data_IF_195171440993
#
_entry.id   IF_195171440993
#
_cell.length_a   1.000
_cell.length_b   1.000
_cell.length_c   1.000
_cell.angle_alpha   90.00
_cell.angle_beta   90.00
_cell.angle_gamma   90.00
#
_symmetry.space_group_name_H-M   'P 1'
#
loop_
_entity.id
_entity.type
_entity.pdbx_description
1 polymer ?
#
# COMPACT_ATOMS: atom_id res chain seq x y z
N UNK A 1 8.95 -17.65 -5.57
CA UNK A 1 7.89 -18.30 -5.93
C UNK A 1 7.27 -19.49 -5.08
N UNK A 2 6.24 -18.73 -4.06
CA UNK A 2 5.05 -19.68 -4.32
C UNK A 2 4.20 -20.05 -5.37
N UNK A 3 4.06 -21.01 -5.64
CA UNK A 3 3.33 -21.22 -7.10
C UNK A 3 2.11 -20.58 -7.28
N UNK A 4 2.14 -19.35 -8.20
CA UNK A 4 0.69 -18.79 -8.47
C UNK A 4 -0.44 -19.41 -8.84
N UNK A 5 -1.00 -20.91 -8.47
CA UNK A 5 -2.18 -21.03 -8.95
C UNK A 5 -2.94 -21.49 -7.85
N UNK A 6 -3.70 -20.57 -7.84
CA UNK A 6 -5.17 -20.88 -7.53
C UNK A 6 -5.34 -20.12 -5.82
N UNK A 7 -5.89 -19.37 -5.79
CA UNK A 7 -7.24 -19.28 -4.70
C UNK A 7 -8.11 -19.68 -5.26
N UNK A 8 -9.06 -20.62 -4.55
CA UNK A 8 -10.32 -21.12 -5.04
C UNK A 8 -10.69 -21.37 -6.42
N UNK A 9 -9.47 -22.01 -7.19
CA UNK A 9 -9.75 -22.47 -8.69
C UNK A 9 -9.72 -21.12 -9.48
N UNK A 10 -9.44 -20.25 -9.17
CA UNK A 10 -9.30 -18.59 -10.09
C UNK A 10 -8.29 -19.10 -10.80
N UNK A 11 -8.54 -19.61 -12.30
CA UNK A 11 -7.80 -19.30 -13.41
C UNK A 11 -8.42 -17.63 -14.52
N UNK A 12 -7.05 -17.40 -14.33
CA UNK A 12 -7.27 -15.71 -14.73
C UNK A 12 -7.71 -15.89 -16.63
N UNK A 13 -7.28 -17.41 -17.07
CA UNK A 13 -7.27 -17.56 -18.38
C UNK A 13 -8.39 -18.65 -18.49
N UNK A 14 -10.05 -18.93 -17.02
CA UNK A 14 -10.70 -19.33 -17.69
C UNK A 14 -11.89 -18.32 -18.60
N UNK A 15 -12.31 -18.90 -19.23
CA UNK A 15 -13.42 -18.14 -20.32
C UNK A 15 -14.57 -17.29 -19.30
N UNK A 16 -14.80 -16.01 -20.19
CA UNK A 16 -15.82 -15.26 -18.92
C UNK A 16 -17.05 -16.28 -19.18
N UNK A 17 -17.30 -16.55 -20.03
CA UNK A 17 -18.63 -17.57 -20.09
C UNK A 17 -18.48 -18.64 -19.10
N UNK A 18 -18.59 -19.48 -17.98
CA UNK A 18 -18.81 -19.95 -17.39
C UNK A 18 -20.02 -20.51 -16.78
N UNK A 19 -20.85 -21.38 -16.48
CA UNK A 19 -21.41 -21.53 -15.38
C UNK A 19 -21.46 -21.13 -14.15
N UNK A 20 -19.70 -21.70 -13.61
CA UNK A 20 -19.16 -20.55 -12.39
C UNK A 20 -19.65 -18.91 -12.23
N UNK A 21 -19.12 -18.49 -12.96
CA UNK A 21 -19.12 -17.30 -13.02
C UNK A 21 -20.21 -16.88 -13.46
N UNK A 22 -21.11 -17.41 -14.09
CA UNK A 22 -22.87 -17.04 -14.16
C UNK A 22 -23.26 -16.83 -12.98
N UNK A 23 -23.33 -17.84 -12.13
CA UNK A 23 -23.40 -18.10 -11.17
C UNK A 23 -23.46 -16.75 -9.87
N UNK A 24 -22.00 -16.50 -9.86
CA UNK A 24 -21.26 -15.72 -8.74
C UNK A 24 -22.23 -14.28 -9.72
N UNK A 25 -22.45 -13.88 -10.75
CA UNK A 25 -22.67 -12.95 -11.46
C UNK A 25 -24.51 -12.75 -10.79
N UNK A 26 -24.85 -13.46 -10.52
CA UNK A 26 -26.17 -13.89 -10.14
C UNK A 26 -26.59 -13.85 -8.36
N UNK A 27 -25.45 -14.41 -8.09
CA UNK A 27 -25.52 -13.89 -6.26
C UNK A 27 -25.50 -12.49 -6.41
N UNK A 28 -24.40 -11.78 -6.99
CA UNK A 28 -23.51 -10.70 -6.73
C UNK A 28 -24.60 -9.21 -8.16
N UNK A 29 -25.48 -9.82 -8.06
CA UNK A 29 -26.41 -8.80 -9.34
C UNK A 29 -25.99 -7.65 -8.77
N UNK A 30 -26.27 -6.83 -7.93
CA UNK A 30 -26.56 -5.41 -7.95
C UNK A 30 -24.96 -4.73 -7.80
N UNK A 31 -23.91 -5.60 -7.32
CA UNK A 31 -22.96 -5.33 -7.17
C UNK A 31 -22.23 -5.48 -8.45
N UNK A 32 -22.76 -6.31 -9.46
CA UNK A 32 -22.16 -6.24 -10.96
C UNK A 32 -22.90 -5.18 -11.74
N UNK A 33 -24.29 -5.11 -11.29
CA UNK A 33 -24.74 -4.18 -12.46
C UNK A 33 -24.24 -2.16 -11.88
N UNK A 34 -24.50 -2.64 -10.72
CA UNK A 34 -23.21 -0.92 -10.31
C UNK A 34 -22.13 -0.84 -10.94
N UNK A 35 -20.93 -1.29 -10.59
CA UNK A 35 -20.06 -1.86 -11.46
C UNK A 35 -20.04 -1.50 -12.45
N UNK A 36 -20.69 -2.32 -13.60
CA UNK A 36 -20.69 -1.99 -15.25
C UNK A 36 -21.46 -0.86 -15.81
N UNK A 37 -22.29 -0.46 -14.70
CA UNK A 37 -23.21 0.86 -15.44
C UNK A 37 -22.15 2.10 -14.49
N UNK A 38 -21.60 2.30 -13.69
CA UNK A 38 -20.28 2.96 -13.79
C UNK A 38 -19.23 3.44 -14.55
N UNK A 39 -18.35 2.03 -14.88
CA UNK A 39 -17.15 1.73 -15.73
C UNK A 39 -17.70 2.56 -17.31
N UNK A 40 -19.25 2.01 -17.40
CA UNK A 40 -19.81 2.39 -19.01
C UNK A 40 -19.93 3.83 -19.07
N UNK A 41 -20.33 4.43 -17.82
CA UNK A 41 -20.68 5.68 -17.69
C UNK A 41 -19.43 6.24 -17.64
N UNK A 42 -18.76 6.17 -17.19
CA UNK A 42 -17.04 6.57 -17.25
C UNK A 42 -15.81 6.55 -18.65
N UNK A 43 -16.26 5.35 -19.10
CA UNK A 43 -15.63 5.26 -20.10
C UNK A 43 -16.37 6.17 -21.24
N UNK A 44 -17.71 5.63 -21.37
CA UNK A 44 -18.16 6.90 -22.30
C UNK A 44 -18.09 8.44 -22.00
N UNK A 45 -17.93 8.97 -20.95
CA UNK A 45 -17.40 10.48 -20.89
C UNK A 45 -16.33 10.91 -21.25
N UNK A 46 -15.13 9.85 -21.20
CA UNK A 46 -13.90 10.09 -21.63
C UNK A 46 -14.02 10.05 -23.52
N UNK A 47 -14.59 8.98 -23.62
CA UNK A 47 -14.98 8.77 -25.57
C UNK A 47 -15.53 10.42 -25.98
N UNK A 48 -16.23 10.72 -25.52
CA UNK A 48 -16.86 12.05 -26.06
C UNK A 48 -15.94 13.19 -25.77
N UNK A 49 -15.42 13.12 -24.71
CA UNK A 49 -14.09 14.36 -24.33
C UNK A 49 -13.16 14.29 -25.89
N UNK A 50 -12.41 13.07 -25.38
CA UNK A 50 -11.38 12.29 -26.79
C UNK A 50 -11.76 12.80 -28.04
N UNK A 51 -13.33 12.80 -28.26
CA UNK A 51 -13.60 13.54 -29.81
C UNK A 51 -14.40 14.73 -29.99
N UNK A 52 -14.09 15.56 -28.78
CA UNK A 52 -14.37 16.36 -28.89
C UNK A 52 -12.81 17.14 -28.73
N UNK A 53 -12.11 17.35 -27.98
CA UNK A 53 -10.79 17.28 -28.05
C UNK A 53 -9.74 17.14 -29.38
N UNK A 54 -9.95 16.04 -30.04
CA UNK A 54 -9.83 15.81 -31.35
C UNK A 54 -10.18 17.14 -32.07
N UNK A 55 -11.92 17.17 -32.49
CA UNK A 55 -12.31 18.03 -33.46
C UNK A 55 -11.72 19.46 -33.07
N UNK A 56 -11.86 20.14 -31.73
CA UNK A 56 -10.99 21.08 -31.57
C UNK A 56 -10.01 21.62 -31.97
N UNK A 57 -8.95 20.36 -31.80
CA UNK A 57 -7.19 20.47 -32.19
C UNK A 57 -7.67 20.39 -33.95
N UNK A 58 -8.28 19.76 -34.85
CA UNK A 58 -8.12 19.08 -36.05
C UNK A 58 -8.56 20.59 -36.76
N UNK A 59 -9.82 21.48 -36.13
CA UNK A 59 -10.27 22.48 -36.49
C UNK A 59 -9.96 24.01 -36.07
N UNK A 60 -9.75 23.96 -34.60
CA UNK A 60 -9.93 25.05 -34.27
C UNK A 60 -8.12 25.47 -33.73
N UNK A 61 -7.30 24.14 -33.99
CA UNK A 61 -6.15 24.67 -33.43
C UNK A 61 -5.59 24.45 -31.93
N UNK A 62 -7.08 23.90 -31.22
CA UNK A 62 -7.02 23.67 -29.91
C UNK A 62 -5.39 23.33 -29.20
N UNK A 63 -5.03 24.26 -29.03
CA UNK A 63 -3.29 23.92 -27.39
C UNK A 63 -3.34 23.11 -26.21
N UNK A 64 -2.97 22.64 -25.79
CA UNK A 64 -2.81 21.85 -24.49
C UNK A 64 -3.98 22.84 -23.22
N UNK A 65 -3.10 23.65 -23.28
CA UNK A 65 -3.51 24.98 -22.12
C UNK A 65 -5.49 24.58 -22.35
N UNK A 66 -6.22 24.95 -23.66
CA UNK A 66 -7.46 24.42 -23.75
C UNK A 66 -8.19 23.81 -23.46
N UNK A 67 -7.46 22.58 -23.65
CA UNK A 67 -8.42 21.30 -23.68
C UNK A 67 -8.01 20.57 -22.27
N UNK A 68 -6.76 20.60 -21.46
CA UNK A 68 -6.36 19.95 -20.55
C UNK A 68 -6.99 20.72 -19.00
N UNK A 69 -7.68 21.74 -19.01
CA UNK A 69 -8.59 21.73 -18.14
C UNK A 69 -10.02 21.02 -18.09
N UNK A 70 -9.97 20.81 -19.35
CA UNK A 70 -11.80 20.16 -19.41
C UNK A 70 -11.27 18.36 -18.90
N UNK A 71 -10.16 18.11 -19.61
CA UNK A 71 -9.62 16.44 -18.12
C UNK A 71 -9.87 16.73 -17.11
N UNK A 72 -9.55 17.86 -16.40
CA UNK A 72 -8.99 17.88 -15.25
C UNK A 72 -10.82 17.73 -14.38
N UNK A 73 -11.11 18.51 -15.25
CA UNK A 73 -12.52 18.88 -14.76
C UNK A 73 -13.48 17.29 -14.81
N UNK A 74 -13.41 16.95 -15.89
CA UNK A 74 -14.07 15.31 -15.83
C UNK A 74 -13.11 13.84 -14.92
N UNK A 75 -11.89 13.86 -15.00
CA UNK A 75 -11.32 13.53 -13.46
C UNK A 75 -11.87 13.53 -12.53
N UNK A 76 -12.28 14.47 -12.06
CA UNK A 76 -13.15 15.18 -10.67
C UNK A 76 -14.27 14.56 -10.60
N UNK A 77 -15.31 14.23 -11.59
CA UNK A 77 -16.33 14.12 -11.78
C UNK A 77 -16.52 12.71 -11.91
N UNK A 78 -15.58 11.77 -12.69
CA UNK A 78 -15.46 10.41 -12.36
C UNK A 78 -14.79 10.08 -11.43
N UNK A 79 -13.83 10.20 -10.70
CA UNK A 79 -13.29 10.20 -9.87
C UNK A 79 -14.63 9.93 -8.59
N UNK A 80 -15.67 10.82 -8.65
CA UNK A 80 -16.14 11.00 -7.43
C UNK A 80 -17.64 9.70 -7.55
N UNK A 81 -17.44 9.24 -8.69
CA UNK A 81 -18.48 8.15 -9.18
C UNK A 81 -17.67 6.78 -9.03
N UNK A 82 -16.68 6.59 -9.49
CA UNK A 82 -15.73 5.44 -8.51
C UNK A 82 -15.61 5.49 -6.88
N UNK A 83 -15.06 6.66 -6.18
CA UNK A 83 -15.16 6.87 -5.02
C UNK A 83 -16.46 6.21 -4.18
N UNK A 84 -17.99 6.44 -5.10
CA UNK A 84 -19.17 5.68 -4.64
C UNK A 84 -19.03 4.38 -4.86
N UNK A 85 -19.34 4.03 -6.38
CA UNK A 85 -18.99 2.78 -6.50
C UNK A 85 -18.10 1.68 -5.48
N UNK A 86 -16.65 2.14 -5.12
CA UNK A 86 -15.85 1.45 -4.47
C UNK A 86 -16.33 1.35 -3.03
N UNK A 87 -17.01 2.76 -2.34
CA UNK A 87 -17.72 2.67 -0.84
C UNK A 87 -19.10 1.62 -1.10
N UNK A 88 -19.98 1.69 -2.04
CA UNK A 88 -21.22 1.14 -1.68
C UNK A 88 -21.02 -0.53 -2.25
N UNK A 89 -19.72 -0.86 -2.78
CA UNK A 89 -19.72 -2.07 -2.81
C UNK A 89 -18.92 -2.58 -2.18
N UNK A 90 -17.81 -2.15 -0.97
CA UNK A 90 -17.33 -2.64 -0.19
C UNK A 90 -16.56 -3.79 -0.33
N UNK A 91 -15.80 -4.48 0.59
CA UNK A 91 -14.84 -5.14 -0.02
C UNK A 91 -13.52 -5.21 -0.97
N UNK A 92 -13.51 -6.18 -1.63
CA UNK A 92 -12.86 -6.22 -2.59
C UNK A 92 -12.33 -4.79 -3.19
N UNK A 93 -13.71 -4.22 -3.57
CA UNK A 93 -13.75 -2.42 -3.83
C UNK A 93 -12.46 -1.58 -3.22
N UNK A 94 -12.42 -2.10 -2.31
CA UNK A 94 -12.30 -0.63 -0.83
C UNK A 94 -10.55 -1.28 -1.36
N UNK A 95 -10.61 -2.15 -1.36
CA UNK A 95 -8.94 -2.91 -1.65
C UNK A 95 -8.64 -2.38 -2.62
N UNK A 96 -9.33 -2.58 -3.91
CA UNK A 96 -8.99 -1.79 -5.23
C UNK A 96 -8.93 -0.38 -4.66
N UNK A 97 -9.19 -0.02 -4.47
CA UNK A 97 -9.03 1.55 -4.15
C UNK A 97 -7.72 2.00 -3.04
N UNK A 98 -7.78 0.94 -2.41
CA UNK A 98 -6.52 1.09 -1.85
C UNK A 98 -5.61 0.88 -2.46
N UNK A 99 -5.31 -0.42 -3.50
CA UNK A 99 -4.47 -0.42 -4.72
C UNK A 99 -4.34 0.89 -5.63
N UNK A 100 -5.47 0.92 -5.76
CA UNK A 100 -5.27 2.15 -7.05
C UNK A 100 -4.73 3.77 -6.54
N UNK A 101 -5.27 4.12 -5.36
CA UNK A 101 -5.03 5.73 -4.40
C UNK A 101 -3.71 5.49 -3.82
N UNK A 102 -2.72 4.01 -4.16
CA UNK A 102 -1.35 3.78 -3.78
C UNK A 102 -0.22 4.22 -4.98
N UNK A 103 -0.95 3.85 -5.95
CA UNK A 103 -0.48 4.02 -7.43
C UNK A 103 -0.89 5.15 -8.06
N UNK A 104 0.09 6.34 -7.74
CA UNK A 104 0.25 8.04 -8.37
C UNK A 104 0.67 7.42 -9.80
N UNK A 105 1.56 6.42 -10.25
CA UNK A 105 1.79 6.47 -11.37
C UNK A 105 0.31 5.46 -12.14
N UNK A 106 -0.53 5.35 -11.92
CA UNK A 106 -1.56 4.97 -12.88
C UNK A 106 -2.81 5.71 -12.92
N UNK A 107 -3.34 6.44 -11.79
CA UNK A 107 -4.63 7.38 -11.67
C UNK A 107 -4.21 8.82 -12.02
N UNK A 108 -4.79 9.80 -12.61
CA UNK A 108 -4.93 11.18 -12.24
C UNK A 108 -5.23 11.89 -10.54
N UNK A 109 -4.14 12.74 -10.60
CA UNK A 109 -5.04 13.07 -8.83
C UNK A 109 -5.83 13.31 -8.19
N UNK A 110 -7.01 13.80 -9.04
CA UNK A 110 -8.16 13.94 -8.43
C UNK A 110 -8.83 12.31 -8.11
N UNK A 111 -8.76 11.15 -8.69
CA UNK A 111 -9.38 10.16 -8.33
C UNK A 111 -8.25 9.56 -7.28
N UNK A 112 -6.54 9.76 -7.13
CA UNK A 112 -5.87 9.07 -5.76
C UNK A 112 -7.00 10.17 -4.78
N UNK A 113 -6.73 11.74 -4.61
CA UNK A 113 -7.91 12.23 -3.68
C UNK A 113 -8.65 11.66 -3.29
N UNK A 114 -9.90 11.06 -4.19
CA UNK A 114 -11.23 10.96 -4.01
C UNK A 114 -11.35 9.26 -3.27
N UNK A 115 -10.43 8.21 -3.50
CA UNK A 115 -10.23 7.38 -3.38
C UNK A 115 -9.79 7.03 -1.70
N UNK A 116 -8.51 8.40 -1.02
CA UNK A 116 -7.50 8.47 0.11
C UNK A 116 -8.81 7.52 1.01
N UNK A 117 -10.44 8.87 1.41
CA UNK A 117 -10.94 8.65 2.24
C UNK A 117 -10.99 6.92 2.84
N UNK A 118 -11.47 5.86 1.42
CA UNK A 118 -11.29 4.98 1.48
C UNK A 118 -10.29 3.90 2.38
N UNK A 119 -9.03 4.37 2.43
CA UNK A 119 -7.85 3.63 3.13
C UNK A 119 -8.32 3.71 4.50
N UNK A 120 -8.96 4.10 5.42
CA UNK A 120 -9.09 3.78 6.39
C UNK A 120 -10.68 4.15 7.21
N UNK A 121 -11.58 3.50 5.92
CA UNK A 121 -12.91 3.10 6.26
C UNK A 121 -13.18 1.54 6.46
N UNK A 122 -12.19 0.99 7.42
CA UNK A 122 -12.66 -0.35 8.10
C UNK A 122 -13.73 -0.41 8.94
N UNK A 123 -15.08 -1.50 8.75
CA UNK A 123 -15.79 -1.23 9.73
C UNK A 123 -16.18 -2.90 10.31
N UNK A 124 -16.18 -2.38 11.65
CA UNK A 124 -16.03 -3.98 12.58
C UNK A 124 -17.60 -4.97 12.29
N UNK A 125 -17.44 -5.94 12.63
CA UNK A 125 -18.41 -6.69 12.55
C UNK A 125 -19.24 -7.06 14.21
N UNK A 126 -20.00 -7.34 14.73
CA UNK A 126 -20.14 -8.19 16.18
C UNK A 126 -19.89 -8.99 16.20
N UNK A 127 -18.86 -9.45 17.07
CA UNK A 127 -18.36 -11.08 17.40
C UNK A 127 -18.94 -11.90 17.42
N UNK A 128 -20.40 -12.47 17.75
CA UNK A 128 -21.09 -13.38 17.14
C UNK A 128 -21.27 -13.75 15.65
N UNK A 129 -20.54 -12.73 14.58
CA UNK A 129 -20.65 -12.89 13.15
C UNK A 129 -18.60 -13.83 12.68
N UNK A 130 -18.27 -13.66 13.77
CA UNK A 130 -17.10 -14.22 13.78
C UNK A 130 -16.38 -15.88 14.16
N UNK A 131 -18.05 -16.09 15.12
CA UNK A 131 -17.81 -17.82 15.61
C UNK A 131 -17.96 -17.92 14.88
N UNK A 132 -18.71 -18.29 13.80
CA UNK A 132 -18.31 -19.18 12.64
C UNK A 132 -17.14 -19.69 11.94
N UNK A 133 -16.53 -18.51 11.84
CA UNK A 133 -15.09 -18.57 11.23
C UNK A 133 -13.89 -19.37 12.39
N UNK A 134 -14.32 -18.88 13.59
CA UNK A 134 -13.65 -19.45 14.92
C UNK A 134 -14.04 -20.94 15.04
N UNK A 135 -15.40 -21.54 14.84
CA UNK A 135 -15.62 -22.60 14.74
C UNK A 135 -15.49 -23.58 13.58
N UNK A 136 -14.91 -23.16 12.64
CA UNK A 136 -14.20 -23.72 11.33
C UNK A 136 -12.87 -23.96 11.24
N UNK A 137 -12.17 -23.01 11.48
CA UNK A 137 -10.77 -23.23 12.08
C UNK A 137 -10.30 -23.66 13.09
N UNK A 138 -10.43 -23.34 14.02
CA UNK A 138 -9.87 -23.80 15.54
C UNK A 138 -10.98 -25.19 16.42
N UNK A 139 -12.07 -25.39 15.46
CA UNK A 139 -13.28 -26.27 16.04
C UNK A 139 -14.49 -26.23 17.08
N UNK A 140 -15.07 -26.91 16.92
CA UNK A 140 -16.29 -26.69 17.59
C UNK A 140 -16.29 -26.07 19.06
N UNK A 141 -14.81 -27.01 19.72
CA UNK A 141 -14.87 -26.06 21.03
C UNK A 141 -13.88 -25.18 21.41
N UNK A 142 -13.40 -24.42 20.63
CA UNK A 142 -12.26 -23.34 20.44
C UNK A 142 -12.32 -22.68 21.65
N UNK A 143 -13.42 -22.49 22.44
CA UNK A 143 -13.74 -21.69 23.32
C UNK A 143 -12.20 -22.77 24.74
N UNK A 144 -12.60 -23.79 24.92
CA UNK A 144 -11.57 -24.61 25.36
C UNK A 144 -10.43 -24.28 25.52
N UNK A 145 -9.55 -23.54 24.58
CA UNK A 145 -8.25 -23.28 23.69
C UNK A 145 -7.99 -21.99 25.00
N UNK A 146 -9.08 -21.71 25.24
CA UNK A 146 -8.78 -20.02 26.22
C UNK A 146 -9.33 -20.04 27.45
N UNK A 147 -8.77 -19.29 28.13
CA UNK A 147 -9.26 -18.57 29.42
C UNK A 147 -10.57 -17.41 29.10
N UNK A 148 -10.47 -16.72 28.20
CA UNK A 148 -11.28 -15.69 27.89
C UNK A 148 -11.34 -15.01 26.38
N UNK A 149 -12.04 -14.56 26.07
CA UNK A 149 -11.91 -13.93 24.87
C UNK A 149 -12.38 -12.91 24.87
N UNK A 150 -11.95 -11.87 24.29
CA UNK A 150 -12.49 -9.71 24.28
C UNK A 150 -12.99 -10.01 23.17
N UNK A 151 -14.91 -10.00 23.28
CA UNK A 151 -15.56 -9.54 22.44
C UNK A 151 -15.52 -8.22 21.94
N UNK A 152 -15.11 -7.20 22.14
CA UNK A 152 -14.94 -6.04 22.04
C UNK A 152 -13.18 -5.82 20.71
N UNK A 153 -13.04 -5.69 19.31
CA UNK A 153 -12.42 -5.69 18.75
C UNK A 153 -11.21 -4.62 19.39
N UNK A 154 -10.21 -4.96 19.02
CA UNK A 154 -8.95 -3.63 19.08
C UNK A 154 -8.95 -3.00 18.28
N UNK A 155 -8.83 -4.10 16.83
CA UNK A 155 -8.44 -2.81 15.65
C UNK A 155 -8.94 -4.10 14.70
N UNK A 156 -9.42 -3.14 13.43
CA UNK A 156 -10.29 -3.67 12.85
C UNK A 156 -9.41 -3.20 11.70
N UNK A 157 -9.24 -4.15 9.91
CA UNK A 157 -8.77 -4.10 9.63
C UNK A 157 -9.28 -4.23 8.18
N UNK A 158 -9.32 -4.51 6.69
CA UNK A 158 -10.74 -4.13 5.58
C UNK A 158 -10.78 -5.85 5.36
N UNK A 159 -10.29 -6.80 6.03
CA UNK A 159 -10.75 -8.18 5.73
C UNK A 159 -10.36 -8.48 7.29
N UNK A 160 -9.91 -8.22 8.48
CA UNK A 160 -10.07 -9.17 9.82
C UNK A 160 -10.51 -7.99 11.00
N UNK A 161 -10.62 -8.73 11.95
CA UNK A 161 -10.65 -8.38 13.54
C UNK A 161 -9.92 -8.30 14.19
N UNK A 162 -8.94 -7.75 15.08
CA UNK A 162 -8.10 -8.28 16.16
C UNK A 162 -8.85 -8.19 17.07
N UNK A 163 -8.49 -9.32 18.12
CA UNK A 163 -9.60 -9.45 19.62
C UNK A 163 -8.20 -9.74 20.71
N UNK A 164 -8.35 -9.27 21.55
CA UNK A 164 -7.19 -9.29 22.91
C UNK A 164 -8.13 -10.92 23.52
N UNK A 165 -7.25 -11.92 23.78
CA UNK A 165 -7.93 -12.81 24.62
C UNK A 165 -6.76 -13.45 25.86
N UNK A 166 -6.80 -14.30 26.31
CA UNK A 166 -5.89 -15.31 27.43
C UNK A 166 -5.99 -16.53 27.14
N UNK A 167 -4.91 -17.16 26.88
CA UNK A 167 -4.77 -18.68 26.70
C UNK A 167 -5.14 -19.42 28.14
N UNK A 168 -5.32 -21.02 28.16
CA UNK A 168 -5.41 -21.52 29.62
C UNK A 168 -4.24 -21.64 29.99
N UNK A 169 -3.33 -21.36 29.47
CA UNK A 169 -1.59 -21.38 29.39
C UNK A 169 -1.21 -19.65 30.46
N UNK A 170 -2.16 -19.27 30.88
CA UNK A 170 -2.17 -17.73 31.13
C UNK A 170 -1.40 -16.58 30.17
N UNK A 171 -1.15 -17.16 28.96
CA UNK A 171 -1.04 -16.18 28.02
C UNK A 171 -1.18 -15.46 27.61
N UNK A 172 -1.39 -13.89 27.08
CA UNK A 172 -2.17 -13.11 26.78
C UNK A 172 -2.07 -12.94 25.38
N UNK A 173 -2.74 -13.44 24.19
CA UNK A 173 -2.56 -12.87 23.03
C UNK A 173 -3.56 -12.17 22.00
N UNK A 174 -3.04 -11.78 21.26
CA UNK A 174 -4.05 -10.92 19.99
C UNK A 174 -4.66 -12.79 19.11
N UNK A 175 -5.57 -12.48 18.99
CA UNK A 175 -6.49 -12.98 18.05
C UNK A 175 -6.88 -12.33 16.61
N UNK A 176 -6.09 -12.80 15.71
CA UNK A 176 -6.64 -11.79 14.01
C UNK A 176 -7.99 -12.62 13.58
N UNK A 177 -8.82 -12.50 13.29
CA UNK A 177 -9.90 -13.18 12.84
C UNK A 177 -10.29 -12.50 11.69
N UNK A 178 -10.85 -13.49 10.27
CA UNK A 178 -11.02 -12.86 8.93
C UNK A 178 -12.10 -12.44 9.00
N UNK A 179 -12.98 -11.60 8.71
CA UNK A 179 -14.72 -10.96 8.26
C UNK A 179 -15.07 -12.03 7.84
N UNK A 180 -16.48 -12.34 8.05
CA UNK A 180 -16.95 -13.59 7.10
C UNK A 180 -17.69 -12.83 6.19
N UNK A 181 -18.13 -13.61 4.91
CA UNK A 181 -17.97 -13.56 3.51
C UNK A 181 -17.29 -12.96 2.93
N UNK A 182 -16.00 -12.51 3.25
CA UNK A 182 -15.14 -11.81 2.20
C UNK A 182 -14.46 -12.82 1.36
N UNK A 183 -14.09 -13.88 1.28
CA UNK A 183 -14.14 -14.94 0.50
C UNK A 183 -15.22 -14.75 -0.71
N UNK A 184 -16.29 -15.10 -0.13
CA UNK A 184 -18.18 -14.82 -0.77
C UNK A 184 -18.04 -14.30 -2.07
N UNK A 185 -17.57 -12.88 -0.93
CA UNK A 185 -17.58 -11.22 -2.00
C UNK A 185 -16.49 -11.27 -2.90
N UNK A 186 -14.70 -11.48 -2.41
CA UNK A 186 -14.00 -11.37 -3.49
C UNK A 186 -14.47 -12.83 -4.39
N UNK A 187 -14.78 -14.06 -4.47
CA UNK A 187 -15.40 -14.38 -6.01
C UNK A 187 -16.21 -13.71 -6.50
N UNK A 188 -17.35 -13.31 -5.97
CA UNK A 188 -18.42 -12.57 -6.64
C UNK A 188 -17.58 -11.23 -7.42
N UNK A 189 -16.60 -10.68 -6.80
CA UNK A 189 -16.07 -9.37 -7.27
C UNK A 189 -15.06 -9.73 -8.00
N UNK A 190 -14.53 -11.27 -8.16
CA UNK A 190 -13.23 -11.42 -9.45
C UNK A 190 -13.84 -11.34 -10.60
N UNK A 191 -15.10 -11.80 -10.96
CA UNK A 191 -15.15 -12.34 -12.46
C UNK A 191 -15.58 -10.55 -12.93
N UNK A 192 -16.17 -9.62 -12.00
CA UNK A 192 -16.50 -8.35 -12.44
C UNK A 192 -15.20 -7.68 -12.79
N UNK A 193 -14.29 -7.74 -12.55
CA UNK A 193 -13.01 -7.11 -12.44
C UNK A 193 -12.58 -7.77 -13.94
N UNK A 194 -12.28 -9.23 -14.08
CA UNK A 194 -12.02 -9.87 -14.76
C UNK A 194 -12.67 -9.41 -16.57
N UNK A 195 -14.25 -9.31 -16.59
CA UNK A 195 -14.41 -8.18 -17.15
C UNK A 195 -14.47 -6.93 -17.83
N UNK A 196 -14.31 -6.11 -16.30
CA UNK A 196 -13.52 -4.67 -16.88
C UNK A 196 -12.91 -4.65 -17.13
N UNK A 197 -11.13 -5.27 -17.09
CA UNK A 197 -9.93 -5.46 -17.89
C UNK A 197 -10.15 -5.77 -19.08
N UNK A 198 -11.09 -6.56 -19.39
CA UNK A 198 -11.81 -6.89 -21.31
C UNK A 198 -12.19 -5.12 -21.94
N UNK A 199 -12.91 -4.64 -20.98
CA UNK A 199 -13.68 -3.76 -21.64
C UNK A 199 -12.87 -2.39 -21.45
N UNK A 200 -11.73 -2.48 -20.85
CA UNK A 200 -10.71 -1.06 -20.97
C UNK A 200 -9.51 -1.50 -21.35
N UNK A 201 -9.09 -2.94 -21.74
CA UNK A 201 -8.60 -2.99 -22.58
C UNK A 201 -7.86 -2.03 -23.95
N UNK A 202 -6.50 -1.51 -23.77
CA UNK A 202 -6.46 -0.30 -24.76
C UNK A 202 -6.99 0.51 -24.78
N UNK A 203 -7.73 0.86 -23.51
CA UNK A 203 -8.81 2.77 -23.96
C UNK A 203 -7.78 3.52 -23.07
N UNK A 204 -6.57 2.85 -21.93
CA UNK A 204 -5.63 3.73 -21.48
C UNK A 204 -4.16 3.56 -21.97
N UNK A 205 -3.59 4.46 -22.60
CA UNK A 205 -2.50 4.12 -23.18
C UNK A 205 -1.46 3.75 -22.61
N UNK A 206 -1.54 4.02 -21.19
CA UNK A 206 -0.17 3.66 -20.57
C UNK A 206 -0.03 2.89 -19.37
N UNK A 207 -1.35 2.05 -19.29
CA UNK A 207 -1.61 1.14 -18.63
C UNK A 207 -2.14 0.16 -19.09
N UNK A 208 -1.83 -1.33 -18.83
CA UNK A 208 -2.04 -2.79 -18.86
C UNK A 208 -3.51 -2.71 -18.03
N UNK A 209 -4.04 -2.57 -17.92
CA UNK A 209 -5.39 -2.29 -16.94
C UNK A 209 -5.91 -4.17 -17.04
N UNK A 210 -5.54 -5.16 -17.78
CA UNK A 210 -5.82 -6.24 -17.55
C UNK A 210 -4.66 -6.80 -16.47
N UNK A 211 -3.22 -6.84 -16.82
CA UNK A 211 -2.10 -6.91 -15.77
C UNK A 211 -2.08 -6.42 -14.53
N UNK A 212 -2.85 -5.04 -14.68
CA UNK A 212 -2.85 -4.45 -13.21
C UNK A 212 -3.88 -5.04 -12.14
N UNK A 213 -5.33 -5.13 -13.04
CA UNK A 213 -5.87 -5.89 -12.36
C UNK A 213 -5.67 -7.87 -12.07
N UNK A 214 -5.21 -8.19 -12.85
CA UNK A 214 -5.26 -9.47 -12.27
C UNK A 214 -3.36 -9.41 -11.45
N UNK A 215 -2.94 -8.58 -10.96
CA UNK A 215 -1.75 -8.06 -9.92
C UNK A 215 -2.42 -8.04 -8.17
N UNK A 216 -3.53 -7.10 -8.47
CA UNK A 216 -4.75 -6.58 -7.77
C UNK A 216 -5.36 -7.58 -6.94
N UNK A 217 -5.88 -8.61 -7.63
CA UNK A 217 -6.73 -9.68 -7.43
C UNK A 217 -5.70 -10.85 -7.15
N UNK A 218 -4.54 -10.76 -7.13
CA UNK A 218 -3.47 -12.11 -7.19
C UNK A 218 -3.16 -11.63 -5.24
N UNK A 219 -3.20 -10.07 -5.20
CA UNK A 219 -2.50 -9.61 -3.99
C UNK A 219 -3.58 -9.41 -2.89
N UNK A 220 -4.75 -8.83 -2.99
CA UNK A 220 -5.66 -9.10 -2.35
C UNK A 220 -6.36 -11.04 -2.00
N UNK A 221 -6.24 -12.13 -2.90
CA UNK A 221 -6.10 -13.29 -2.80
C UNK A 221 -4.62 -14.35 -1.77
N UNK A 222 -4.21 -13.14 -1.99
CA UNK A 222 -2.48 -13.45 -0.70
C UNK A 222 -3.31 -13.37 0.43
N UNK A 223 -3.70 -11.88 0.80
CA UNK A 223 -4.13 -11.40 2.48
C UNK A 223 -5.31 -12.32 2.50
N UNK A 224 -5.84 -12.75 2.06
CA UNK A 224 -7.71 -13.71 2.34
C UNK A 224 -6.74 -14.78 3.00
N UNK A 225 -5.63 -15.45 2.83
CA UNK A 225 -5.31 -16.28 3.49
C UNK A 225 -3.59 -16.05 4.24
N UNK A 226 -3.95 -15.75 5.42
CA UNK A 226 -3.46 -15.44 6.90
C UNK A 226 -2.37 -16.37 6.66
N UNK A 227 -1.76 -17.70 6.15
CA UNK A 227 -0.99 -18.75 6.09
C UNK A 227 0.23 -17.71 5.39
N UNK A 228 -0.03 -17.01 4.27
CA UNK A 228 0.89 -15.71 3.95
C UNK A 228 1.59 -15.30 4.89
N UNK A 229 1.15 -14.24 5.43
CA UNK A 229 1.00 -13.75 7.04
C UNK A 229 1.62 -14.16 7.62
N UNK A 230 1.52 -15.64 8.15
CA UNK A 230 2.01 -15.98 9.10
C UNK A 230 3.44 -16.50 8.75
N UNK A 231 3.60 -17.01 7.76
CA UNK A 231 4.85 -17.18 7.04
C UNK A 231 5.82 -16.04 6.61
N UNK A 232 5.52 -15.18 6.63
CA UNK A 232 5.88 -13.60 6.43
C UNK A 232 6.31 -13.43 7.96
N UNK A 233 5.66 -13.01 9.14
CA UNK A 233 6.34 -12.85 10.31
C UNK A 233 6.88 -13.96 11.07
N UNK A 234 7.24 -15.55 10.86
CA UNK A 234 7.69 -16.33 10.81
C UNK A 234 9.36 -16.00 10.70
N UNK A 235 9.49 -15.92 9.10
CA UNK A 235 10.90 -15.25 8.46
C UNK A 235 11.46 -14.25 9.53
N UNK A 236 10.48 -13.21 9.51
CA UNK A 236 10.87 -12.47 9.81
C UNK A 236 11.13 -12.62 11.49
N UNK A 237 10.32 -13.02 12.26
CA UNK A 237 10.70 -13.11 13.84
C UNK A 237 12.36 -13.97 13.78
N UNK A 238 12.67 -14.71 12.90
CA UNK A 238 14.12 -15.55 12.88
C UNK A 238 15.31 -14.89 12.07
N UNK A 239 15.06 -13.22 11.75
CA UNK A 239 16.19 -12.15 11.23
C UNK A 239 16.98 -11.61 12.13
N UNK A 240 17.89 -11.60 12.11
CA UNK A 240 18.66 -10.57 13.12
C UNK A 240 18.39 -8.90 12.95
N UNK A 241 17.41 -8.33 13.66
CA UNK A 241 17.02 -6.96 13.60
C UNK A 241 17.75 -5.99 14.18
N UNK A 242 17.63 -5.01 13.83
CA UNK A 242 18.28 -3.60 14.68
C UNK A 242 17.94 -3.24 16.19
N UNK A 243 18.50 -3.18 17.11
CA UNK A 243 18.25 -3.08 18.22
C UNK A 243 17.35 -2.24 18.61
N UNK A 244 15.92 -2.54 19.46
CA UNK A 244 15.09 -2.31 19.71
C UNK A 244 13.59 -2.88 18.80
N UNK A 245 13.98 -3.55 17.74
CA UNK A 245 12.91 -3.57 16.83
C UNK A 245 12.54 -4.78 17.28
N UNK A 246 11.11 -5.29 17.05
CA UNK A 246 10.38 -6.73 18.09
C UNK A 246 9.62 -7.12 16.75
N UNK A 247 9.57 -8.23 16.50
CA UNK A 247 8.39 -8.78 16.06
C UNK A 247 7.45 -9.93 16.43
N UNK A 248 5.90 -10.03 16.14
CA UNK A 248 5.17 -10.48 16.96
C UNK A 248 5.70 -12.05 16.78
N UNK A 249 5.84 -12.40 18.22
CA UNK A 249 5.48 -14.57 18.18
C UNK A 249 4.37 -14.63 18.24
N UNK A 250 4.54 -16.01 17.00
CA UNK A 250 3.20 -16.59 16.75
C UNK A 250 2.72 -18.23 17.73
N UNK A 251 1.74 -17.94 17.63
CA UNK A 251 0.95 -19.05 18.53
C UNK A 251 1.15 -20.17 17.18
N UNK A 252 1.67 -21.20 17.02
CA UNK A 252 1.84 -21.73 15.72
C UNK A 252 0.44 -22.54 15.60
N UNK A 253 0.05 -23.09 16.68
CA UNK A 253 -0.76 -24.72 16.26
C UNK A 253 -2.26 -23.75 16.31
N UNK A 254 -2.30 -22.23 16.76
CA UNK A 254 -3.61 -21.78 16.27
C UNK A 254 -3.86 -20.68 15.29
N UNK A 255 -2.93 -20.86 14.44
CA UNK A 255 -2.67 -20.31 13.60
C UNK A 255 -3.23 -21.03 12.19
N UNK A 256 -4.10 -20.42 11.71
CA UNK A 256 -4.89 -21.01 10.37
C UNK A 256 -4.88 -20.59 9.13
N UNK A 257 -6.00 -20.69 8.23
CA UNK A 257 -6.43 -19.77 6.87
C UNK A 257 -6.69 -18.59 7.45
N UNK A 258 -7.84 -18.75 7.87
CA UNK A 258 -8.92 -17.13 8.36
C UNK A 258 -8.64 -17.24 10.33
N UNK A 259 -7.54 -17.64 10.73
CA UNK A 259 -7.51 -16.98 11.85
C UNK A 259 -5.69 -16.92 12.40
N UNK A 260 -5.68 -16.05 12.53
CA UNK A 260 -3.83 -15.90 13.25
C UNK A 260 -3.67 -15.61 14.32
N UNK A 261 -2.55 -16.08 15.40
CA UNK A 261 -2.44 -15.73 17.06
C UNK A 261 -1.49 -15.15 17.21
N UNK A 262 -1.10 -14.05 18.19
CA UNK A 262 0.27 -13.99 18.01
C UNK A 262 -0.15 -13.69 19.75
N UNK A 263 1.38 -13.69 20.57
CA UNK A 263 1.32 -12.85 21.66
C UNK A 263 0.99 -11.54 21.41
N UNK A 264 0.19 -11.18 22.90
CA UNK A 264 -0.24 -9.69 23.47
C UNK A 264 0.91 -8.82 23.35
N UNK A 265 0.93 -7.78 22.77
CA UNK A 265 2.24 -6.38 22.82
C UNK A 265 1.47 -5.71 23.77
N UNK A 266 1.85 -5.50 25.07
CA UNK A 266 1.59 -4.41 26.09
C UNK A 266 2.41 -2.44 25.53
N UNK A 267 1.49 -2.11 24.42
CA UNK A 267 2.81 -1.09 23.90
C UNK A 267 1.19 -0.49 23.66
N UNK A 268 2.00 1.40 23.25
CA UNK A 268 1.18 1.89 22.42
C UNK A 268 1.78 2.21 21.42
N UNK A 269 0.56 2.57 20.61
CA UNK A 269 0.88 3.11 19.24
C UNK A 269 2.47 4.05 18.94
N UNK A 270 2.87 3.96 17.93
CA UNK A 270 3.97 5.00 17.74
C UNK A 270 3.45 6.06 17.73
N UNK A 271 2.27 6.53 17.01
CA UNK A 271 2.02 7.86 16.57
C UNK A 271 1.57 8.83 17.85
N UNK A 272 0.76 7.88 18.50
CA UNK A 272 0.02 8.49 20.03
C UNK A 272 1.14 8.82 20.70
N UNK A 273 2.37 7.93 21.32
CA UNK A 273 3.82 8.28 21.62
C UNK A 273 4.13 9.47 20.56
N UNK A 274 4.47 9.43 19.43
CA UNK A 274 4.96 10.93 19.09
C UNK A 274 4.27 12.02 19.21
N UNK A 275 2.94 12.39 19.14
CA UNK A 275 1.87 13.06 19.49
C UNK A 275 2.33 13.64 20.72
N UNK A 276 2.12 12.51 21.97
CA UNK A 276 2.30 12.75 23.52
C UNK A 276 3.91 13.39 23.44
N UNK A 277 4.66 13.03 22.81
CA UNK A 277 5.81 13.81 22.96
C UNK A 277 6.20 14.85 22.49
N UNK A 278 5.30 15.28 21.42
CA UNK A 278 5.64 16.34 20.54
C UNK A 278 4.72 17.46 21.44
N UNK A 279 3.81 17.01 22.21
CA UNK A 279 2.80 17.96 22.79
C UNK A 279 4.22 18.60 24.01
N UNK A 280 5.23 17.91 24.09
CA UNK A 280 5.77 18.23 25.63
C UNK A 280 7.53 18.63 25.01
N UNK A 281 7.12 18.92 24.06
CA UNK A 281 8.32 19.29 23.42
C UNK A 281 9.66 18.40 23.16
N UNK A 282 9.28 16.75 23.73
CA UNK A 282 10.59 16.21 23.73
C UNK A 282 11.07 15.64 22.63
N UNK A 283 11.49 16.23 21.59
CA UNK A 283 12.09 16.12 20.19
C UNK A 283 12.73 14.64 20.37
N UNK A 284 13.68 14.79 21.67
CA UNK A 284 14.68 13.75 21.25
C UNK A 284 14.14 12.11 21.44
N UNK A 285 13.52 12.09 21.85
CA UNK A 285 12.63 10.64 22.46
C UNK A 285 11.90 10.76 21.08
N UNK A 286 11.29 11.54 19.75
CA UNK A 286 10.79 11.52 18.72
C UNK A 286 11.62 11.07 17.72
N UNK A 287 12.76 11.93 18.01
CA UNK A 287 14.41 11.50 16.74
C UNK A 287 14.93 10.28 16.93
N UNK A 288 14.87 9.71 18.21
CA UNK A 288 15.19 8.17 18.90
C UNK A 288 14.18 7.18 18.16
N UNK A 289 13.12 6.98 18.55
CA UNK A 289 12.20 6.04 17.49
C UNK A 289 12.16 6.50 16.27
N UNK A 290 12.24 7.16 16.05
CA UNK A 290 12.03 7.57 13.83
C UNK A 290 13.38 7.03 13.10
N UNK A 291 14.63 7.23 14.47
CA UNK A 291 15.84 6.67 13.35
C UNK A 291 16.31 5.17 14.12
N UNK A 292 15.32 4.83 15.15
CA UNK A 292 15.39 3.05 14.95
C UNK A 292 14.29 2.30 13.81
N UNK A 293 13.10 3.08 13.56
CA UNK A 293 12.49 2.46 12.80
C UNK A 293 12.80 3.19 11.05
N UNK A 294 13.66 3.85 10.85
CA UNK A 294 14.68 4.58 9.70
C UNK A 294 15.65 3.20 9.48
N UNK A 295 16.42 3.11 10.38
CA UNK A 295 17.28 1.93 10.76
C UNK A 295 16.89 0.23 10.42
N UNK A 296 15.52 0.38 10.76
CA UNK A 296 15.06 -1.14 10.27
C UNK A 296 14.69 -1.09 8.71
N UNK A 297 13.91 -0.35 8.25
CA UNK A 297 13.84 -0.27 6.85
C UNK A 297 14.44 -0.17 6.33
N UNK A 298 15.55 0.44 6.27
CA UNK A 298 17.18 0.38 5.52
C UNK A 298 17.50 -0.64 5.57
N UNK A 299 17.88 -1.45 6.66
CA UNK A 299 18.46 -3.07 7.15
C UNK A 299 17.10 -3.87 6.11
N UNK A 300 16.26 -3.64 6.06
CA UNK A 300 15.33 -4.18 5.56
C UNK A 300 15.26 -4.85 3.82
N UNK A 301 15.58 -3.40 3.24
CA UNK A 301 16.18 -2.97 1.99
C UNK A 301 17.70 -3.48 1.55
N UNK A 302 18.16 -2.97 2.36
CA UNK A 302 19.60 -3.13 2.05
C UNK A 302 20.53 -4.42 2.23
N UNK A 303 19.98 -5.13 3.37
CA UNK A 303 20.84 -6.09 3.70
C UNK A 303 19.88 -7.56 3.93
N UNK A 304 18.54 -7.35 4.26
CA UNK A 304 17.62 -8.71 3.75
C UNK A 304 17.28 -9.26 3.03
N UNK A 305 17.28 -8.04 1.72
CA UNK A 305 16.04 -7.96 0.51
C UNK A 305 14.74 -8.44 0.54
N UNK A 306 13.85 -8.27 1.61
CA UNK A 306 12.46 -8.22 2.13
C UNK A 306 12.40 -7.30 3.19
N UNK A 307 11.52 -6.25 2.51
CA UNK A 307 10.90 -5.49 3.58
C UNK A 307 9.23 -5.19 3.73
N UNK A 308 8.74 -4.76 4.88
CA UNK A 308 7.65 -4.52 5.18
C UNK A 308 6.92 -3.45 3.93
N UNK A 309 6.25 -3.46 3.10
CA UNK A 309 5.78 -3.03 2.42
C UNK A 309 3.99 -1.82 2.68
N UNK A 310 3.91 -1.95 4.07
CA UNK A 310 2.36 -1.45 4.09
C UNK A 310 2.90 -0.51 5.65
N UNK A 311 3.93 1.02 5.52
CA UNK A 311 4.61 1.70 6.44
C UNK A 311 3.11 2.15 7.32
N UNK A 312 1.96 1.85 7.25
CA UNK A 312 0.87 2.38 7.90
C UNK A 312 0.93 2.70 9.45
N UNK A 313 0.72 3.95 9.63
CA UNK A 313 1.15 4.29 11.75
C UNK A 313 0.55 3.40 12.51
N UNK A 314 -0.67 2.28 12.42
CA UNK A 314 -1.26 1.81 12.90
C UNK A 314 -0.56 0.28 13.11
N UNK A 315 0.65 0.05 12.09
CA UNK A 315 1.37 -1.07 12.11
C UNK A 315 2.74 -1.33 13.08
N UNK A 316 3.26 -0.23 14.13
CA UNK A 316 4.15 0.25 14.51
C UNK A 316 3.25 0.35 16.72
N UNK A 317 3.88 -0.70 17.28
CA UNK A 317 3.22 -0.21 18.79
C UNK A 317 4.88 0.32 19.30
N UNK A 318 4.98 1.00 20.43
CA UNK A 318 6.12 1.08 21.53
C UNK A 318 5.88 0.71 22.70
N UNK A 319 6.53 -0.59 23.50
CA UNK A 319 6.28 -0.84 24.73
C UNK A 319 6.94 -0.01 25.56
N UNK A 320 6.80 -0.57 26.96
CA UNK A 320 7.62 0.08 27.92
C UNK A 320 8.99 0.39 28.22
N UNK A 321 9.79 -0.56 27.09
CA UNK A 321 11.35 -0.13 27.22
C UNK A 321 11.44 0.22 26.06
N UNK A 322 10.69 1.12 25.23
CA UNK A 322 10.66 1.86 24.39
C UNK A 322 11.32 0.67 22.74
N UNK A 323 10.84 -0.18 23.12
CA UNK A 323 11.19 -1.12 21.39
C UNK A 323 10.15 -1.23 20.92
N UNK A 324 10.13 -0.90 18.96
CA UNK A 324 9.48 -0.58 18.49
C UNK A 324 9.20 -1.97 17.61
N UNK A 325 8.03 -2.56 18.12
CA UNK A 325 6.90 -3.45 17.38
C UNK A 325 6.58 -3.24 16.16
N UNK A 326 6.76 -3.60 15.07
CA UNK A 326 6.10 -4.31 13.34
C UNK A 326 5.25 -5.08 14.04
N UNK A 327 3.53 -5.10 13.83
CA UNK A 327 2.50 -6.16 13.94
C UNK A 327 2.38 -6.35 13.37
N UNK A 328 2.43 -5.96 11.69
CA UNK A 328 1.84 -6.14 10.22
C UNK A 328 2.51 -6.90 9.62
N UNK A 329 2.46 -8.09 8.88
CA UNK A 329 3.84 -8.64 7.82
C UNK A 329 3.12 -9.57 6.68
N UNK A 330 1.32 -8.64 6.20
CA UNK A 330 1.03 -9.44 5.75
C UNK A 330 1.31 -9.03 4.01
N UNK A 331 1.66 -7.43 3.80
CA UNK A 331 2.45 -7.11 2.74
C UNK A 331 4.19 -6.98 2.89
N UNK A 332 4.94 -8.09 1.99
CA UNK A 332 6.48 -8.13 1.91
C UNK A 332 6.52 -7.39 0.59
N UNK A 333 7.31 -6.10 0.25
CA UNK A 333 8.23 -6.40 -0.76
C UNK A 333 9.46 -7.46 -0.75
N UNK A 334 9.52 -7.99 -1.82
CA UNK A 334 10.87 -9.02 -2.10
C UNK A 334 11.97 -8.78 -2.99
N UNK A 335 13.01 -8.65 -2.64
CA UNK A 335 13.86 -8.10 -3.98
C UNK A 335 15.13 -9.43 -4.01
N UNK A 336 15.21 -9.76 -5.54
CA UNK A 336 16.57 -10.85 -5.68
C UNK A 336 17.57 -10.28 -5.18
N UNK A 337 18.78 -10.59 -4.91
CA UNK A 337 20.04 -10.12 -4.03
C UNK A 337 20.16 -9.52 -5.25
N UNK A 338 20.49 -9.28 -6.55
CA UNK A 338 20.65 -8.06 -7.79
C UNK A 338 20.18 -7.06 -7.09
N UNK A 339 18.44 -6.60 -7.06
CA UNK A 339 17.63 -5.86 -7.27
C UNK A 339 18.21 -5.35 -5.65
N UNK A 340 18.53 -6.34 -4.62
CA UNK A 340 18.76 -5.64 -3.22
C UNK A 340 20.09 -4.87 -3.34
N UNK A 341 21.17 -4.93 -3.83
CA UNK A 341 22.26 -4.43 -4.36
C UNK A 341 22.14 -3.07 -5.13
N UNK A 342 21.19 -3.23 -6.02
CA UNK A 342 20.87 -1.91 -7.58
C UNK A 342 20.19 -1.25 -6.86
N UNK A 343 19.14 -1.21 -5.86
CA UNK A 343 18.48 -0.81 -4.94
C UNK A 343 19.44 -0.14 -3.97
N UNK A 344 19.97 -0.70 -3.04
CA UNK A 344 20.89 -0.15 -2.10
C UNK A 344 21.93 1.24 -2.83
N UNK A 345 22.05 0.86 -3.92
CA UNK A 345 23.20 1.91 -5.05
C UNK A 345 22.68 2.80 -5.01
N UNK A 346 21.18 3.16 -5.64
CA UNK A 346 20.39 4.01 -5.85
C UNK A 346 20.37 4.99 -4.97
N UNK A 347 19.95 4.34 -4.26
CA UNK A 347 19.51 4.87 -2.23
C UNK A 347 20.63 5.42 -2.03
N UNK A 348 21.85 5.10 -1.89
CA UNK A 348 22.40 5.51 -1.72
C UNK A 348 23.40 6.95 -2.30
N UNK A 349 22.70 6.69 -3.50
CA UNK A 349 23.39 8.17 -4.79
C UNK A 349 22.36 9.06 -4.46
N UNK A 350 21.12 8.48 -4.20
CA UNK A 350 20.17 9.65 -3.98
C UNK A 350 20.14 10.27 -2.49
N UNK A 351 20.65 9.73 -1.48
CA UNK A 351 20.96 10.12 0.05
C UNK A 351 21.97 11.02 -0.18
N UNK A 352 22.95 11.22 -0.95
CA UNK A 352 24.71 11.50 -0.74
C UNK A 352 24.41 12.43 -1.83
N UNK A 353 23.27 12.65 -2.63
CA UNK A 353 22.55 14.08 -3.51
C UNK A 353 23.88 13.66 -5.08
N UNK A 354 24.47 12.61 -5.16
CA UNK A 354 25.22 12.24 -6.01
C UNK A 354 24.39 11.93 -7.62
N UNK A 355 24.42 12.42 -8.11
CA UNK A 355 23.68 12.27 -9.44
C UNK A 355 24.30 12.04 -11.01
N UNK A 356 25.74 12.40 -10.69
CA UNK A 356 26.67 11.51 -12.02
C UNK A 356 26.35 10.59 -12.08
N UNK A 357 25.77 9.44 -11.71
CA UNK A 357 25.68 8.33 -12.27
C UNK A 357 24.03 7.75 -11.56
N UNK A 358 23.03 8.36 -11.85
CA UNK A 358 21.48 8.27 -11.29
C UNK A 358 20.74 7.60 -12.59
N UNK A 359 21.02 8.30 -13.89
CA UNK A 359 19.91 7.50 -14.57
C UNK A 359 20.97 5.84 -14.68
N UNK A 360 22.17 5.49 -14.76
CA UNK A 360 22.94 4.20 -15.12
C UNK A 360 22.03 3.24 -14.24
N UNK A 361 22.19 3.89 -12.73
CA UNK A 361 21.39 2.61 -11.27
C UNK A 361 20.32 3.04 -11.77
N UNK A 362 19.58 3.93 -12.48
CA UNK A 362 17.92 3.66 -12.44
C UNK A 362 17.53 2.37 -13.52
N UNK A 363 18.31 2.23 -14.28
CA UNK A 363 18.31 1.17 -15.59
C UNK A 363 18.50 0.12 -14.76
N UNK A 364 19.24 0.07 -14.18
CA UNK A 364 19.61 -1.22 -13.24
C UNK A 364 18.90 -1.68 -12.16
N UNK A 365 18.27 -0.77 -11.61
CA UNK A 365 16.79 -0.89 -10.63
C UNK A 365 15.68 -1.22 -11.72
N UNK A 366 15.79 -1.41 -12.81
CA UNK A 366 14.85 -2.02 -13.86
C UNK A 366 13.73 -0.70 -14.17
N UNK A 367 14.05 0.30 -14.32
CA UNK A 367 13.22 1.51 -15.03
C UNK A 367 13.62 1.09 -16.41
N UNK A 368 12.37 1.53 -17.34
CA UNK A 368 12.26 1.58 -18.55
C UNK A 368 12.05 3.00 -19.20
N UNK A 369 12.01 3.45 -20.09
CA UNK A 369 11.42 5.06 -20.71
C UNK A 369 12.57 5.43 -20.53
N UNK A 370 13.45 5.87 -19.98
CA UNK A 370 14.36 6.67 -19.31
C UNK A 370 15.07 7.56 -20.39
N UNK A 371 14.95 8.53 -20.92
CA UNK A 371 15.79 9.45 -21.48
C UNK A 371 16.89 10.72 -20.64
N UNK A 372 17.74 11.07 -21.39
CA UNK A 372 18.49 11.78 -20.51
C UNK A 372 18.27 13.02 -19.77
N UNK A 373 17.14 13.77 -20.67
CA UNK A 373 16.46 14.93 -20.29
C UNK A 373 15.85 14.25 -18.78
N UNK A 374 15.32 13.16 -19.01
CA UNK A 374 14.37 12.71 -17.85
C UNK A 374 15.39 12.08 -16.54
N UNK A 375 16.64 12.10 -16.63
CA UNK A 375 17.79 11.80 -15.80
C UNK A 375 18.29 12.99 -15.34
N UNK A 376 18.27 13.55 -16.41
CA UNK A 376 18.92 15.28 -15.81
C UNK A 376 17.68 16.51 -14.80
N UNK A 377 16.38 16.13 -15.50
CA UNK A 377 15.25 16.92 -14.02
C UNK A 377 14.84 15.91 -13.00
N UNK A 378 15.11 14.66 -13.07
CA UNK A 378 15.44 13.93 -11.37
C UNK A 378 16.88 13.93 -10.84
N UNK A 379 17.71 14.24 -11.54
CA UNK A 379 19.42 14.79 -11.04
C UNK A 379 18.52 15.93 -10.15
N UNK A 380 18.16 17.33 -10.60
CA UNK A 380 17.88 18.37 -9.92
C UNK A 380 17.31 18.23 -8.52
N UNK A 381 16.28 16.99 -8.74
CA UNK A 381 15.50 17.00 -7.40
C UNK A 381 16.08 16.27 -6.45
N UNK A 382 17.53 15.40 -7.01
CA UNK A 382 17.95 14.44 -5.45
C UNK A 382 19.19 15.70 -5.32
N UNK A 383 19.78 16.24 -6.47
CA UNK A 383 20.94 17.78 -5.50
C UNK A 383 20.40 18.65 -5.08
N UNK A 384 19.12 18.90 -5.14
CA UNK A 384 19.00 20.27 -4.30
C UNK A 384 17.48 20.05 -3.58
N UNK A 385 17.56 19.26 -2.51
CA UNK A 385 16.25 19.34 -1.76
C UNK A 385 15.60 20.54 -1.49
N UNK A 386 16.79 21.80 -1.60
CA UNK A 386 16.47 23.22 -0.72
C UNK A 386 16.15 24.06 -2.31
N UNK A 387 16.40 23.57 -3.36
CA UNK A 387 15.63 24.17 -4.53
C UNK A 387 14.12 23.88 -4.41
N UNK A 388 13.49 22.49 -4.47
CA UNK A 388 12.57 21.85 -4.23
C UNK A 388 11.93 22.45 -2.86
N UNK A 389 12.48 22.37 -1.31
CA UNK A 389 12.08 22.82 -0.48
C UNK A 389 11.87 24.69 -0.76
N UNK A 390 12.52 25.51 -0.99
CA UNK A 390 12.69 26.94 -1.00
C UNK A 390 11.61 27.20 -1.66
N UNK A 391 10.87 26.71 -2.97
CA UNK A 391 9.78 26.73 -4.08
C UNK A 391 8.54 26.12 -3.21
N UNK A 392 8.54 25.65 -1.78
CA UNK A 392 7.57 24.51 -1.19
C UNK A 392 7.82 24.69 0.37
N UNK A 393 7.35 26.00 0.49
CA UNK A 393 7.18 26.51 2.24
C UNK A 393 5.67 25.88 2.55
N UNK A 394 5.34 24.91 2.96
CA UNK A 394 4.31 24.79 3.16
C UNK A 394 3.14 23.64 2.73
N UNK A 395 4.11 22.91 1.65
CA UNK A 395 3.38 21.43 0.92
C UNK A 395 4.18 20.14 1.63
N UNK A 396 3.35 19.07 1.69
CA UNK A 396 3.16 18.02 2.08
C UNK A 396 3.93 16.95 1.21
N UNK A 397 4.70 16.28 1.64
CA UNK A 397 5.58 15.27 1.21
C UNK A 397 4.96 13.76 -0.28
N UNK A 398 3.46 14.79 0.28
CA UNK A 398 2.71 13.27 -0.86
C UNK A 398 2.33 14.25 -2.19
N UNK A 399 2.09 16.16 -1.88
CA UNK A 399 2.42 16.58 -2.88
C UNK A 399 3.57 16.36 -3.88
N UNK A 400 4.75 16.31 -3.41
CA UNK A 400 5.83 15.81 -3.95
C UNK A 400 6.43 15.18 -4.98
N UNK A 401 5.54 13.67 -4.14
CA UNK A 401 5.84 12.72 -4.82
C UNK A 401 4.41 12.59 -6.20
N UNK A 402 3.67 13.17 -5.67
CA UNK A 402 2.63 13.02 -6.52
C UNK A 402 2.76 13.98 -8.53
N UNK A 403 3.52 15.05 -7.93
CA UNK A 403 4.29 15.79 -8.94
C UNK A 403 4.96 15.29 -9.39
N UNK A 404 6.08 14.41 -9.01
CA UNK A 404 7.22 13.38 -9.44
C UNK A 404 6.52 12.45 -10.36
N UNK A 405 5.98 11.49 -9.93
CA UNK A 405 4.98 10.39 -10.53
C UNK A 405 3.77 11.32 -11.87
N UNK A 406 3.61 12.25 -11.23
CA UNK A 406 2.52 12.62 -12.31
C UNK A 406 4.17 13.17 -13.83
N UNK A 407 5.46 13.38 -13.57
CA UNK A 407 6.62 13.30 -14.86
C UNK A 407 6.44 12.01 -15.04
N UNK A 408 6.34 11.55 -14.81
CA UNK A 408 6.84 9.99 -15.08
C UNK A 408 5.93 9.06 -15.84
N UNK A 409 4.52 9.14 -15.25
CA UNK A 409 3.58 9.56 -15.89
C UNK A 409 3.09 9.95 -17.87
N UNK A 410 3.48 11.19 -17.78
CA UNK A 410 4.11 12.25 -18.78
C UNK A 410 4.98 12.18 -19.89
N UNK A 411 6.36 11.23 -19.31
CA UNK A 411 7.10 10.74 -20.23
C UNK A 411 7.23 9.32 -20.33
N UNK A 412 6.16 8.24 -19.87
CA UNK A 412 5.86 7.09 -20.32
C UNK A 412 7.22 6.38 -19.80
N UNK A 413 7.80 6.73 -18.61
CA UNK A 413 8.54 5.69 -17.68
C UNK A 413 7.79 4.53 -16.94
N UNK A 414 8.46 3.34 -17.66
CA UNK A 414 7.85 2.23 -16.39
C UNK A 414 8.77 2.49 -15.23
N UNK A 415 8.03 2.39 -14.13
CA UNK A 415 8.38 2.66 -12.92
C UNK A 415 8.49 0.66 -12.33
N UNK A 416 9.45 0.52 -11.88
CA UNK A 416 9.22 -0.90 -10.98
C UNK A 416 8.49 -0.89 -9.41
N UNK A 417 7.55 -2.13 -9.41
CA UNK A 417 6.61 -2.10 -8.23
C UNK A 417 8.00 -2.19 -7.21
N UNK A 418 8.62 -2.59 -6.46
CA UNK A 418 9.79 -2.40 -5.82
C UNK A 418 10.11 -1.52 -5.47
N UNK A 419 10.46 -0.37 -6.37
CA UNK A 419 10.52 1.08 -6.06
C UNK A 419 9.30 2.02 -5.90
N UNK A 420 8.40 1.51 -6.33
CA UNK A 420 6.71 2.39 -5.76
C UNK A 420 6.98 1.88 -4.19
N UNK A 421 6.90 0.43 -3.83
CA UNK A 421 6.66 -0.05 -2.22
C UNK A 421 7.77 1.04 -1.72
N UNK A 422 9.16 0.75 -1.58
CA UNK A 422 10.28 1.39 -1.14
C UNK A 422 10.40 2.52 -1.12
N UNK A 423 9.55 4.01 -2.20
CA UNK A 423 9.43 5.04 -2.24
C UNK A 423 8.13 5.46 -1.29
N UNK A 424 7.23 4.40 -1.12
CA UNK A 424 5.93 4.32 -0.28
C UNK A 424 6.69 4.37 1.28
N UNK A 425 7.42 4.01 2.07
CA UNK A 425 7.83 3.24 3.15
C UNK A 425 8.88 4.72 3.36
N UNK A 426 10.12 5.27 2.34
CA UNK A 426 10.70 6.13 2.74
C UNK A 426 9.78 7.41 2.93
N UNK A 427 8.55 7.58 1.86
CA UNK A 427 7.85 8.82 1.78
C UNK A 427 7.14 8.83 3.30
N UNK A 428 6.63 7.81 4.12
CA UNK A 428 6.06 7.48 4.89
C UNK A 428 6.80 7.84 6.01
N UNK A 429 7.65 7.50 6.43
CA UNK A 429 8.63 7.86 7.11
C UNK A 429 9.38 9.14 7.28
N UNK A 430 9.56 10.21 6.09
CA UNK A 430 9.71 11.12 5.85
C UNK A 430 8.64 12.02 6.32
N UNK A 431 7.23 11.48 6.38
CA UNK A 431 6.38 12.43 6.92
C UNK A 431 6.61 12.34 8.44
N UNK A 432 6.53 11.54 8.87
CA UNK A 432 6.74 11.56 10.11
C UNK A 432 8.16 12.49 10.95
N UNK A 433 8.80 12.52 10.80
CA UNK A 433 10.18 13.41 10.34
C UNK A 433 9.42 15.05 10.26
N UNK A 434 8.61 15.31 9.11
CA UNK A 434 8.63 16.62 8.96
C UNK A 434 7.41 16.91 9.96
N UNK A 435 6.29 15.62 9.98
CA UNK A 435 5.38 16.57 11.11
C UNK A 435 5.93 16.23 12.38
N UNK A 436 6.54 15.88 12.74
CA UNK A 436 7.13 16.15 14.36
C UNK A 436 8.72 17.36 13.89
N UNK A 437 9.09 17.91 13.54
CA UNK A 437 10.04 18.87 12.56
C UNK A 437 11.19 18.42 13.15
N UNK A 438 11.18 17.06 13.10
CA UNK A 438 12.94 16.65 13.20
C UNK A 438 13.67 16.35 11.93
N UNK A 439 14.31 16.91 12.37
CA UNK A 439 15.73 17.02 11.41
C UNK A 439 15.96 15.34 10.80
N UNK A 440 15.63 14.95 9.21
CA UNK A 440 16.45 13.62 9.07
C UNK A 440 17.81 13.36 8.84
N UNK A 441 18.12 12.67 10.09
CA UNK A 441 19.97 12.64 9.85
C UNK A 441 20.38 11.19 8.97
N UNK A 442 21.04 11.77 7.95
CA UNK A 442 21.35 10.65 6.85
C UNK A 442 22.13 9.55 7.92
N UNK A 443 22.45 8.24 7.41
CA UNK A 443 22.63 7.18 8.27
C UNK A 443 23.68 7.15 9.02
N UNK A 444 23.98 7.02 10.27
CA UNK A 444 25.24 6.78 11.26
C UNK A 444 26.33 6.51 10.76
N UNK A 445 27.96 7.48 10.61
CA UNK A 445 28.98 7.21 9.23
C UNK A 445 28.65 8.36 8.33
N UNK A 446 27.87 8.62 7.89
CA UNK A 446 27.88 10.08 6.82
C UNK A 446 27.59 11.24 7.45
N UNK A 447 28.37 12.41 7.07
CA UNK A 447 29.23 13.96 6.99
C UNK A 447 28.21 14.11 7.67
N UNK A 448 27.38 14.71 8.49
CA UNK A 448 26.10 15.92 9.15
C UNK A 448 26.43 16.82 7.66
N UNK A 449 24.97 17.28 7.02
CA UNK A 449 25.09 18.20 6.38
C UNK A 449 25.55 19.76 7.44
N UNK A 450 26.96 19.80 7.19
CA UNK A 450 27.14 21.26 7.69
C UNK A 450 26.47 22.24 6.55
N UNK A 451 25.78 23.02 7.17
CA UNK A 451 25.14 24.02 6.61
C UNK A 451 26.83 24.83 5.99
N UNK A 452 26.73 25.29 4.92
CA UNK A 452 27.95 25.97 4.01
C UNK A 452 26.83 27.34 4.65
N UNK A 453 27.74 28.08 5.99
CA UNK A 453 27.52 29.35 5.94
C UNK A 453 28.29 30.30 5.01
N UNK A 454 27.36 30.31 3.82
CA UNK A 454 28.02 31.43 2.38
C UNK A 454 28.05 32.58 3.32
N UNK A 455 28.85 33.48 3.55
CA UNK A 455 29.58 34.30 3.47
C UNK A 455 29.39 35.25 1.92
#
# INVERSE_FOLDING_TARGET
MYGSDVYHGFNFDEPLLNWRKIKQIAVGRDRFFRAMYTVIRVERSYARLNKKVRKGKEEQGWTREIYHPMYKELHKKNAHLMYKLCKNNGATWVKFAQFLSARPDILPRAYIEALKPLQNANRSVPFSALVPVLVEELGPNWRDLFEWVGEEPIATASIAQVHKARLKNGQEVAIKVQLPEVDELFDQDFTVFQLIGVLLDGKIPSVDVKQMIRFMLEMTAEELNFQYEYANTKRFGELNHQPRIRVPVLQHDLCKKRVMVTNWIEGKRLVDILDECYRNDDTDHIRDLLTVLQNSYMQQITEFGCFQADPHPGNFLVDAEDNVWIVDYGTIGRLTPEETINYSMLIMAMMQGNTKNLGPLMKKAGFKGLSDEIVDEMSVYAINPKKAMKSQKGRAMDEVINEFMERFQEFHVEVPDNFLAIGRVLATLGGFFQTYKIKFQGMPGMPTMNTAKES
#
